data_IF_406627025398
#
_entry.id   IF_406627025398
#
_cell.length_a   1.000
_cell.length_b   1.000
_cell.length_c   1.000
_cell.angle_alpha   90.00
_cell.angle_beta   90.00
_cell.angle_gamma   90.00
#
_symmetry.space_group_name_H-M   'P 1'
#
loop_
_entity.id
_entity.type
_entity.pdbx_description
1 polymer ?
#
# COMPACT_ATOMS: atom_id res chain seq x y z
N UNK A 1 -17.14 34.26 -27.01
CA UNK A 1 -18.10 32.71 -27.06
C UNK A 1 -17.44 32.09 -26.26
N UNK A 2 -18.07 32.03 -24.64
CA UNK A 2 -17.13 31.06 -24.09
C UNK A 2 -17.67 29.93 -24.20
N UNK A 3 -16.28 29.07 -25.00
CA UNK A 3 -16.23 27.82 -24.92
C UNK A 3 -16.56 26.47 -23.07
N UNK A 4 -17.95 26.92 -22.59
CA UNK A 4 -18.29 26.21 -21.29
C UNK A 4 -17.95 24.63 -21.98
N UNK A 5 -17.05 23.80 -21.55
CA UNK A 5 -17.07 22.70 -21.22
C UNK A 5 -17.64 22.00 -20.71
N UNK A 6 -19.13 21.15 -20.75
CA UNK A 6 -19.91 20.54 -20.56
C UNK A 6 -19.18 19.10 -19.61
N UNK A 7 -18.76 19.37 -18.41
CA UNK A 7 -18.17 18.48 -17.51
C UNK A 7 -18.75 17.39 -17.07
N UNK A 8 -20.40 17.32 -16.79
CA UNK A 8 -21.14 16.60 -16.06
C UNK A 8 -20.83 15.35 -16.60
N UNK A 9 -21.14 13.96 -16.23
CA UNK A 9 -21.26 12.75 -17.26
C UNK A 9 -19.56 12.03 -17.34
N UNK A 10 -18.87 13.34 -18.01
CA UNK A 10 -17.47 12.60 -17.57
C UNK A 10 -16.84 11.92 -16.93
N UNK A 11 -15.85 10.88 -17.35
CA UNK A 11 -15.18 10.04 -16.68
C UNK A 11 -13.81 10.35 -16.53
N UNK A 12 -13.06 10.72 -15.55
CA UNK A 12 -12.55 10.95 -15.21
C UNK A 12 -11.41 10.03 -14.29
N UNK A 13 -10.25 9.03 -14.79
CA UNK A 13 -10.19 7.67 -14.34
C UNK A 13 -11.18 6.84 -13.57
N UNK A 14 -10.81 6.42 -12.21
CA UNK A 14 -11.68 5.85 -11.64
C UNK A 14 -13.17 6.63 -11.21
N UNK A 15 -13.29 8.01 -11.27
CA UNK A 15 -14.38 8.83 -11.05
C UNK A 15 -15.09 9.01 -11.98
N UNK A 16 -16.58 9.42 -11.65
CA UNK A 16 -17.84 10.08 -12.91
C UNK A 16 -18.09 11.26 -12.06
N UNK A 17 -17.81 12.60 -13.10
CA UNK A 17 -18.79 13.74 -12.91
C UNK A 17 -19.75 13.90 -12.72
N UNK A 18 -20.71 14.82 -11.62
CA UNK A 18 -21.78 14.79 -11.51
C UNK A 18 -22.38 16.03 -11.94
N UNK A 19 -23.30 16.64 -10.74
CA UNK A 19 -23.84 18.15 -10.87
C UNK A 19 -22.64 19.42 -10.43
N UNK A 20 -22.72 20.20 -10.57
CA UNK A 20 -21.66 21.57 -10.36
C UNK A 20 -22.31 22.11 -9.39
N UNK A 21 -21.87 22.48 -8.47
CA UNK A 21 -22.49 23.33 -7.56
C UNK A 21 -22.48 24.61 -7.47
N UNK A 22 -23.53 25.50 -7.06
CA UNK A 22 -24.56 26.23 -7.45
C UNK A 22 -23.74 27.88 -7.11
N UNK A 23 -23.73 28.90 -7.19
CA UNK A 23 -23.60 30.06 -6.39
C UNK A 23 -21.62 30.29 -6.69
N UNK A 24 -21.28 29.20 -6.49
CA UNK A 24 -19.58 29.68 -6.81
C UNK A 24 -19.46 30.41 -7.91
N UNK A 25 -18.71 31.61 -7.97
CA UNK A 25 -18.56 32.41 -8.94
C UNK A 25 -17.65 31.99 -10.36
N UNK A 26 -17.63 31.87 -11.29
CA UNK A 26 -17.07 31.62 -12.47
C UNK A 26 -15.17 31.72 -12.34
N UNK A 27 -14.85 32.84 -12.05
CA UNK A 27 -13.89 33.32 -11.76
C UNK A 27 -13.15 32.83 -10.63
N UNK A 28 -13.50 31.94 -9.88
CA UNK A 28 -12.71 30.90 -9.10
C UNK A 28 -12.98 29.56 -9.74
N UNK A 29 -12.74 28.48 -8.64
CA UNK A 29 -12.67 27.04 -9.31
C UNK A 29 -14.42 26.40 -9.10
N UNK A 30 -14.73 25.67 -10.49
CA UNK A 30 -15.64 25.40 -10.73
C UNK A 30 -15.97 23.88 -9.86
N UNK A 31 -16.28 24.13 -8.88
CA UNK A 31 -16.86 22.77 -7.99
C UNK A 31 -17.73 21.70 -8.77
N UNK A 32 -17.49 20.72 -9.15
CA UNK A 32 -18.68 19.31 -8.92
C UNK A 32 -18.63 17.96 -8.20
N UNK A 33 -19.66 17.57 -8.23
CA UNK A 33 -20.06 16.06 -7.25
C UNK A 33 -19.19 15.07 -8.41
N UNK A 34 -18.30 14.61 -7.75
CA UNK A 34 -18.08 13.30 -8.19
C UNK A 34 -17.99 12.02 -7.56
N UNK A 35 -18.18 10.40 -8.00
CA UNK A 35 -18.38 9.54 -7.27
C UNK A 35 -17.44 8.37 -8.19
N UNK A 36 -16.37 7.45 -7.07
CA UNK A 36 -15.93 6.63 -7.39
C UNK A 36 -16.85 5.42 -8.20
N UNK A 37 -16.41 5.08 -9.36
CA UNK A 37 -17.25 4.30 -10.03
C UNK A 37 -17.74 3.15 -9.43
N UNK A 38 -16.87 2.56 -9.04
CA UNK A 38 -16.30 0.87 -8.01
C UNK A 38 -17.32 1.19 -6.93
N UNK A 39 -16.28 2.08 -5.69
CA UNK A 39 -16.82 1.92 -4.42
C UNK A 39 -18.23 2.95 -4.39
N UNK A 40 -18.16 3.84 -4.96
CA UNK A 40 -19.42 4.94 -5.41
C UNK A 40 -19.36 5.60 -4.05
N UNK A 41 -18.19 5.80 -3.54
CA UNK A 41 -17.65 6.68 -2.69
C UNK A 41 -18.29 8.29 -3.07
N UNK A 42 -18.73 8.76 -2.50
CA UNK A 42 -18.13 10.62 -2.76
C UNK A 42 -17.01 11.05 -2.96
N UNK A 43 -17.23 11.92 -4.03
CA UNK A 43 -15.72 12.69 -4.48
C UNK A 43 -15.98 13.64 -4.80
N UNK A 44 -15.00 15.09 -4.60
CA UNK A 44 -15.31 16.23 -5.12
C UNK A 44 -14.38 17.15 -6.24
N UNK A 45 -14.89 16.98 -7.70
CA UNK A 45 -14.09 17.52 -8.52
C UNK A 45 -14.06 19.16 -8.43
N UNK A 46 -13.17 19.27 -8.47
CA UNK A 46 -12.37 20.67 -8.19
C UNK A 46 -11.35 20.76 -10.16
N UNK A 47 -12.25 21.73 -10.37
CA UNK A 47 -11.78 22.31 -11.62
C UNK A 47 -11.30 23.63 -11.88
N UNK A 48 -10.37 24.25 -12.59
CA UNK A 48 -9.79 25.58 -12.60
C UNK A 48 -11.37 26.49 -13.73
N UNK A 49 -11.23 27.54 -13.45
CA UNK A 49 -11.54 28.59 -14.01
C UNK A 49 -11.59 29.02 -15.44
N UNK A 50 -12.30 29.39 -15.98
CA UNK A 50 -12.11 29.08 -17.57
C UNK A 50 -10.56 29.54 -18.10
N UNK A 51 -9.77 29.39 -18.88
CA UNK A 51 -8.50 30.21 -19.33
C UNK A 51 -7.63 30.18 -18.55
N UNK A 52 -7.90 29.07 -17.55
CA UNK A 52 -6.55 28.80 -16.18
C UNK A 52 -6.17 27.82 -16.20
N UNK A 53 -4.93 27.06 -16.21
CA UNK A 53 -4.29 25.65 -16.45
C UNK A 53 -3.14 25.81 -15.32
N UNK A 54 -3.76 25.40 -14.17
CA UNK A 54 -3.15 25.02 -13.04
C UNK A 54 -2.09 23.94 -13.56
N UNK A 55 -0.80 24.63 -13.25
CA UNK A 55 0.48 23.95 -14.07
C UNK A 55 0.87 22.67 -12.91
N UNK A 56 0.21 22.06 -13.75
CA UNK A 56 -0.22 20.31 -12.60
C UNK A 56 -0.04 18.96 -13.73
N UNK A 57 0.87 19.11 -14.42
CA UNK A 57 1.34 17.98 -15.73
C UNK A 57 1.33 16.78 -15.60
N UNK A 58 1.74 16.68 -14.02
CA UNK A 58 1.71 15.04 -13.67
C UNK A 58 0.93 14.65 -12.77
N UNK A 59 0.60 13.16 -13.37
CA UNK A 59 -0.73 12.76 -12.53
C UNK A 59 -0.67 12.21 -10.71
N UNK A 60 -0.88 12.24 -10.06
CA UNK A 60 -1.09 11.87 -8.66
C UNK A 60 -1.56 11.74 -8.00
N UNK A 61 -1.55 10.68 -6.52
CA UNK A 61 -2.85 10.70 -6.03
C UNK A 61 -2.13 11.45 -4.51
N UNK A 62 -2.67 11.98 -3.94
CA UNK A 62 -2.40 12.56 -2.96
C UNK A 62 -3.35 12.54 -1.67
N UNK A 63 -2.96 11.67 -0.36
CA UNK A 63 -3.76 10.94 0.61
C UNK A 63 -3.21 11.29 2.28
N UNK A 64 -4.01 12.49 2.36
CA UNK A 64 -3.81 13.21 4.01
C UNK A 64 -4.42 12.24 5.17
N UNK A 65 -3.97 11.51 5.62
CA UNK A 65 -4.38 11.47 7.46
C UNK A 65 -4.29 11.87 8.23
N UNK A 66 -5.28 12.41 9.11
CA UNK A 66 -5.05 12.71 10.43
C UNK A 66 -5.51 11.46 11.58
N UNK A 67 -4.52 11.46 12.46
CA UNK A 67 -4.37 10.92 13.76
C UNK A 67 -4.66 11.78 15.08
N UNK A 68 -6.01 12.33 15.18
CA UNK A 68 -5.93 12.77 16.58
C UNK A 68 -5.07 12.40 17.67
N UNK A 69 -4.75 11.61 18.03
CA UNK A 69 -3.40 11.30 18.78
C UNK A 69 -2.95 10.17 18.06
N UNK A 70 -1.39 10.62 17.78
CA UNK A 70 -0.70 11.39 18.25
C UNK A 70 -0.97 13.05 17.77
N UNK A 71 -2.23 13.43 17.62
CA UNK A 71 -2.25 14.68 16.93
C UNK A 71 -0.94 14.81 15.58
N UNK A 72 -1.13 13.75 15.08
CA UNK A 72 -0.08 13.92 13.55
C UNK A 72 -1.01 13.58 12.11
N UNK A 73 -0.48 14.52 11.53
CA UNK A 73 -1.55 14.49 9.49
C UNK A 73 -0.25 13.98 9.20
N UNK A 74 -0.64 12.67 8.10
CA UNK A 74 0.31 12.56 7.58
C UNK A 74 -0.14 12.61 5.87
N UNK A 75 1.00 12.77 5.29
CA UNK A 75 0.40 13.02 3.87
C UNK A 75 1.54 12.58 2.62
N UNK A 76 0.70 11.03 2.18
CA UNK A 76 1.44 10.15 1.46
C UNK A 76 0.82 10.66 -0.37
N UNK A 77 1.96 10.86 -0.91
CA UNK A 77 1.79 11.13 -2.31
C UNK A 77 2.59 10.16 -3.12
N UNK A 78 1.48 9.24 -3.63
CA UNK A 78 1.55 8.21 -4.81
C UNK A 78 1.66 8.70 -6.51
N UNK A 79 2.64 8.68 -6.76
CA UNK A 79 2.45 8.61 -8.41
C UNK A 79 1.36 7.84 -9.27
N UNK A 80 0.87 8.22 -10.48
CA UNK A 80 -0.69 7.65 -10.89
C UNK A 80 -0.03 6.60 -12.24
N UNK A 81 -0.17 5.70 -12.03
CA UNK A 81 0.10 4.74 -13.53
C UNK A 81 1.71 5.08 -13.29
N UNK A 82 2.49 4.71 -14.72
CA UNK A 82 4.14 5.02 -14.89
C UNK A 82 4.52 6.26 -14.66
N UNK A 83 3.91 7.00 -14.28
CA UNK A 83 4.17 8.84 -14.10
C UNK A 83 5.33 8.87 -13.27
N UNK A 84 6.23 9.87 -13.50
CA UNK A 84 7.25 10.92 -12.44
C UNK A 84 6.69 10.47 -11.34
N UNK A 85 7.79 10.71 -10.51
CA UNK A 85 6.92 11.24 -9.01
C UNK A 85 6.72 12.42 -9.23
N UNK A 86 5.72 13.39 -8.64
CA UNK A 86 5.13 14.90 -8.91
C UNK A 86 6.49 15.95 -7.67
N UNK A 87 6.60 16.68 -7.65
CA UNK A 87 7.38 17.60 -7.14
C UNK A 87 6.41 17.93 -6.11
N UNK A 88 7.73 18.54 -5.05
CA UNK A 88 6.92 19.08 -3.80
C UNK A 88 6.11 20.26 -4.25
N UNK A 89 6.50 21.16 -4.97
CA UNK A 89 5.73 22.18 -5.63
C UNK A 89 4.47 22.13 -6.40
N UNK A 90 4.26 20.73 -7.07
CA UNK A 90 3.05 20.57 -7.70
C UNK A 90 2.06 20.16 -6.59
N UNK A 91 2.30 19.52 -5.39
CA UNK A 91 1.97 18.73 -4.43
C UNK A 91 1.35 19.90 -3.85
N UNK A 92 2.10 21.04 -3.59
CA UNK A 92 1.71 22.44 -3.00
C UNK A 92 0.52 22.96 -3.44
N UNK A 93 0.55 23.05 -4.49
CA UNK A 93 -0.40 23.71 -5.48
C UNK A 93 -1.27 23.10 -5.51
N UNK A 94 -1.49 21.82 -5.50
CA UNK A 94 -2.82 20.77 -5.80
C UNK A 94 -3.50 21.05 -4.34
N UNK A 95 -2.92 21.18 -3.28
CA UNK A 95 -3.22 21.14 -1.71
C UNK A 95 -3.79 22.68 -1.78
N UNK A 96 -3.34 23.74 -1.81
CA UNK A 96 -3.64 25.06 -2.03
C UNK A 96 -5.24 24.71 -2.81
N UNK A 97 -5.25 24.57 -3.94
CA UNK A 97 -6.42 24.97 -4.84
C UNK A 97 -7.58 23.49 -4.21
N UNK A 98 -7.59 22.67 -3.48
CA UNK A 98 -8.43 21.75 -2.67
C UNK A 98 -8.99 22.46 -1.69
N UNK A 99 -7.85 23.04 -1.13
CA UNK A 99 -7.92 23.94 0.81
C UNK A 99 -9.01 24.94 0.47
N UNK A 100 -8.66 25.56 -1.01
CA UNK A 100 -9.67 26.94 -1.17
C UNK A 100 -11.16 26.46 -1.38
N UNK A 101 -11.13 25.31 -2.39
CA UNK A 101 -12.11 24.40 -2.82
C UNK A 101 -13.10 24.03 -1.53
N UNK A 102 -12.33 23.52 -0.87
CA UNK A 102 -13.57 22.79 0.31
C UNK A 102 -13.38 24.05 1.46
N UNK A 103 -12.48 25.38 1.48
CA UNK A 103 -13.52 26.56 2.26
C UNK A 103 -14.11 27.45 1.41
N UNK A 104 -14.31 27.22 0.46
CA UNK A 104 -15.47 27.86 -0.68
C UNK A 104 -17.25 27.23 -0.46
N UNK A 105 -16.82 26.56 0.29
CA UNK A 105 -18.31 24.66 0.23
C UNK A 105 -17.94 25.31 1.63
N UNK A 106 -17.23 25.05 2.62
CA UNK A 106 -17.11 25.41 4.29
C UNK A 106 -18.31 26.90 4.66
N UNK A 107 -17.92 27.96 3.90
CA UNK A 107 -18.78 29.54 4.10
C UNK A 107 -19.90 28.70 3.69
N UNK A 108 -20.84 27.62 3.63
CA UNK A 108 -22.12 27.62 3.12
C UNK A 108 -22.72 26.18 3.86
N UNK A 109 -24.16 26.83 4.55
CA UNK A 109 -24.54 26.00 5.32
C UNK A 109 -25.33 24.57 4.40
N UNK A 110 -24.73 24.32 3.28
CA UNK A 110 -24.73 23.11 2.74
C UNK A 110 -23.83 21.89 2.65
N UNK A 111 -22.59 22.60 3.56
CA UNK A 111 -21.35 21.75 3.22
C UNK A 111 -21.88 20.17 4.15
N UNK A 112 -22.07 20.34 5.05
CA UNK A 112 -22.21 19.27 5.84
C UNK A 112 -22.59 17.61 5.45
N UNK A 113 -23.04 17.99 4.29
CA UNK A 113 -23.91 16.63 3.69
C UNK A 113 -22.84 15.56 2.23
N UNK A 114 -21.55 16.56 2.34
CA UNK A 114 -21.11 15.93 1.13
C UNK A 114 -20.34 14.61 1.24
N UNK A 115 -19.54 14.15 2.42
CA UNK A 115 -19.18 12.92 2.91
C UNK A 115 -19.52 12.34 3.76
N UNK A 116 -20.35 13.18 4.35
CA UNK A 116 -21.70 12.29 5.44
C UNK A 116 -22.83 11.40 5.20
N UNK A 117 -23.04 11.59 3.73
CA UNK A 117 -24.10 10.15 2.89
C UNK A 117 -22.97 8.55 3.14
N UNK A 118 -23.64 7.94 4.28
CA UNK A 118 -23.17 6.64 4.20
C UNK A 118 -23.61 5.96 3.41
N UNK A 119 -22.49 6.21 1.92
CA UNK A 119 -23.05 4.44 0.95
C UNK A 119 -23.27 3.38 2.00
N UNK A 120 -24.96 3.05 2.32
CA UNK A 120 -25.06 1.87 2.87
C UNK A 120 -24.17 1.04 2.81
N UNK A 121 -22.93 0.63 3.92
CA UNK A 121 -22.21 -0.39 3.49
C UNK A 121 -22.39 -1.75 3.40
N UNK A 122 -22.27 -1.98 1.87
CA UNK A 122 -22.46 -3.05 0.91
C UNK A 122 -21.88 -4.10 1.73
N UNK A 123 -22.40 -4.69 2.73
CA UNK A 123 -22.18 -6.32 3.36
C UNK A 123 -21.61 -6.77 2.26
N UNK A 124 -20.34 -6.83 2.24
CA UNK A 124 -19.78 -8.24 0.89
C UNK A 124 -20.14 -9.56 1.69
N UNK A 125 -21.07 -9.88 1.88
CA UNK A 125 -22.30 -11.22 1.73
C UNK A 125 -21.89 -11.97 0.18
N UNK A 126 -20.20 -12.59 0.46
CA UNK A 126 -20.28 -13.34 -0.59
C UNK A 126 -20.88 -14.12 -0.30
N UNK A 127 -21.56 -14.74 -1.75
CA UNK A 127 -22.43 -15.95 -1.46
C UNK A 127 -21.42 -17.46 -1.50
N UNK A 128 -21.62 -17.78 0.13
CA UNK A 128 -21.28 -19.37 -0.01
C UNK A 128 -22.20 -19.79 -0.55
N UNK A 129 -21.61 -20.43 -1.68
CA UNK A 129 -22.27 -21.39 -3.02
C UNK A 129 -21.29 -21.65 -3.97
N UNK A 130 -20.10 -21.91 -3.75
CA UNK A 130 -18.70 -22.67 -4.36
C UNK A 130 -18.35 -23.77 -3.18
N UNK A 131 -19.19 -23.65 -2.43
CA UNK A 131 -18.46 -25.16 -1.07
C UNK A 131 -19.16 -26.48 -1.63
N UNK A 132 -20.45 -26.26 -2.88
CA UNK A 132 -20.97 -27.85 -2.81
C UNK A 132 -20.35 -28.18 -4.59
N UNK A 133 -19.41 -27.74 -5.21
CA UNK A 133 -19.34 -28.46 -6.29
C UNK A 133 -17.63 -29.41 -5.98
N UNK A 134 -16.95 -28.56 -5.12
CA UNK A 134 -15.57 -29.16 -4.52
C UNK A 134 -15.83 -30.36 -3.68
N UNK A 135 -16.83 -30.96 -3.59
CA UNK A 135 -17.26 -32.48 -2.70
C UNK A 135 -17.06 -33.22 -3.84
N UNK A 136 -17.97 -32.94 -4.95
CA UNK A 136 -18.23 -34.18 -5.58
C UNK A 136 -17.07 -34.38 -6.38
N UNK A 137 -16.30 -33.54 -6.84
CA UNK A 137 -14.60 -33.83 -7.33
C UNK A 137 -13.47 -34.91 -6.86
N UNK A 138 -13.33 -34.49 -5.62
CA UNK A 138 -12.53 -35.05 -4.66
C UNK A 138 -12.67 -36.34 -4.68
N UNK A 139 -14.38 -37.05 -4.36
CA UNK A 139 -15.11 -38.27 -4.43
C UNK A 139 -14.79 -38.95 -5.62
N UNK A 140 -14.65 -38.37 -6.74
CA UNK A 140 -14.17 -39.15 -7.81
C UNK A 140 -12.88 -39.28 -8.29
N UNK A 141 -11.71 -38.47 -7.70
CA UNK A 141 -10.21 -38.57 -7.80
C UNK A 141 -10.10 -39.54 -6.89
N UNK A 142 -10.77 -39.85 -5.66
CA UNK A 142 -10.22 -41.06 -4.69
C UNK A 142 -9.99 -42.64 -4.89
N UNK A 143 -11.18 -42.58 -5.83
CA UNK A 143 -12.06 -43.56 -6.45
C UNK A 143 -10.65 -44.13 -7.41
N UNK A 144 -10.71 -43.28 -8.64
CA UNK A 144 -9.35 -43.08 -9.46
C UNK A 144 -8.35 -43.68 -9.08
N UNK A 145 -7.75 -43.48 -7.68
CA UNK A 145 -6.34 -43.22 -7.02
C UNK A 145 -6.40 -45.01 -7.07
N UNK A 146 -7.68 -45.27 -6.42
CA UNK A 146 -7.83 -46.84 -5.39
C UNK A 146 -7.29 -48.08 -6.03
N UNK A 147 -7.56 -47.70 -7.39
CA UNK A 147 -8.12 -48.73 -8.61
C UNK A 147 -6.59 -48.61 -9.72
N UNK A 148 -5.77 -48.31 -9.53
CA UNK A 148 -4.30 -48.33 -9.86
C UNK A 148 -4.02 -48.77 -8.58
N UNK A 149 -3.13 -49.95 -9.97
CA UNK A 149 -2.43 -51.30 -9.65
C UNK A 149 -1.07 -51.04 -9.38
N UNK A 150 -0.04 -51.23 -8.51
CA UNK A 150 1.02 -50.76 -8.79
C UNK A 150 2.03 -50.93 -9.75
N UNK A 151 3.06 -50.30 -9.73
CA UNK A 151 4.21 -50.61 -10.61
C UNK A 151 5.24 -49.22 -10.02
N UNK A 152 6.24 -49.96 -10.08
CA UNK A 152 7.45 -49.32 -8.76
C UNK A 152 8.25 -48.46 -9.86
N UNK A 153 9.17 -47.76 -9.09
CA UNK A 153 10.36 -47.14 -9.14
C UNK A 153 10.84 -47.35 -10.50
N UNK A 154 12.28 -46.20 -10.67
CA UNK A 154 12.82 -45.05 -10.21
C UNK A 154 12.90 -43.99 -10.91
N UNK A 155 13.64 -42.96 -10.01
CA UNK A 155 14.68 -42.30 -10.97
C UNK A 155 15.15 -40.94 -9.58
N UNK A 156 16.16 -40.85 -9.36
CA UNK A 156 16.90 -40.01 -8.15
C UNK A 156 17.17 -38.77 -9.50
N UNK A 157 17.40 -37.52 -9.29
CA UNK A 157 18.40 -36.17 -9.69
C UNK A 157 18.50 -35.71 -8.81
N UNK A 158 19.32 -35.88 -8.20
CA UNK A 158 20.84 -34.91 -7.97
C UNK A 158 20.78 -33.92 -8.73
N UNK A 159 20.53 -32.52 -8.75
CA UNK A 159 21.27 -31.37 -9.28
C UNK A 159 21.70 -30.53 -8.42
N UNK A 160 23.09 -30.30 -7.79
CA UNK A 160 23.27 -29.38 -7.48
C UNK A 160 23.93 -28.59 -8.43
N UNK A 161 23.88 -26.88 -7.89
CA UNK A 161 24.12 -25.84 -8.96
C UNK A 161 25.31 -25.45 -7.75
N UNK A 162 26.29 -26.04 -7.89
CA UNK A 162 27.25 -24.72 -7.26
C UNK A 162 27.43 -23.62 -8.32
N UNK A 163 27.17 -22.53 -7.53
CA UNK A 163 27.56 -20.87 -7.95
C UNK A 163 27.43 -20.20 -7.28
N UNK A 164 29.31 -20.27 -7.23
CA UNK A 164 29.94 -19.15 -6.49
C UNK A 164 29.65 -17.89 -6.45
N UNK A 165 29.57 -16.98 -5.74
CA UNK A 165 29.99 -15.46 -5.56
C UNK A 165 28.80 -14.57 -6.05
N UNK A 166 28.90 -13.15 -5.61
CA UNK A 166 29.68 -12.28 -4.78
C UNK A 166 29.10 -12.11 -3.56
N UNK A 167 30.50 -11.66 -2.29
CA UNK A 167 30.03 -11.15 -1.54
C UNK A 167 29.76 -9.41 -1.65
N UNK A 168 28.53 -9.10 -1.55
CA UNK A 168 27.89 -7.57 -1.84
C UNK A 168 28.53 -6.92 -0.16
N UNK A 169 28.68 -5.57 -0.41
CA UNK A 169 28.79 -4.84 0.63
C UNK A 169 28.25 -4.68 2.02
N UNK A 170 29.12 -5.00 3.28
CA UNK A 170 28.00 -4.87 4.27
C UNK A 170 27.01 -3.73 4.87
N UNK A 171 27.43 -2.93 4.00
CA UNK A 171 27.41 -0.99 3.80
C UNK A 171 25.49 -0.95 2.98
N UNK A 172 24.95 -2.05 2.93
CA UNK A 172 23.79 -2.28 2.12
C UNK A 172 22.68 -2.47 3.12
N UNK A 173 22.49 -3.18 4.41
CA UNK A 173 21.92 -4.09 5.09
C UNK A 173 21.05 -2.44 6.36
N UNK A 174 19.87 -1.97 5.39
CA UNK A 174 19.02 -1.25 7.02
C UNK A 174 18.75 -2.11 7.90
N UNK A 175 19.60 -2.06 9.56
CA UNK A 175 18.90 -2.45 10.24
C UNK A 175 17.73 -1.47 10.63
N UNK A 176 16.55 -2.10 10.85
CA UNK A 176 15.16 -1.58 11.05
C UNK A 176 15.11 -1.54 12.62
N UNK A 177 15.29 -0.13 13.23
CA UNK A 177 14.51 0.55 14.67
C UNK A 177 13.07 -0.06 14.29
N UNK A 178 12.44 -0.25 15.59
CA UNK A 178 11.13 -0.43 15.75
C UNK A 178 9.87 0.73 15.96
N UNK A 179 10.49 1.60 15.45
CA UNK A 179 9.77 3.34 14.81
C UNK A 179 9.91 3.90 13.52
N UNK A 180 10.85 2.92 12.30
CA UNK A 180 10.77 3.48 10.89
C UNK A 180 10.44 2.41 10.28
N UNK A 181 9.54 2.68 9.27
CA UNK A 181 9.10 1.48 8.39
C UNK A 181 8.55 1.74 6.93
N UNK A 182 9.44 2.60 6.30
CA UNK A 182 9.62 2.66 4.63
C UNK A 182 10.54 2.43 4.05
N UNK A 183 10.47 1.28 3.40
CA UNK A 183 11.21 1.20 2.13
C UNK A 183 10.39 0.86 0.79
N UNK A 184 11.30 0.84 -0.34
CA UNK A 184 10.74 0.52 -1.66
C UNK A 184 11.17 -0.38 -2.15
N UNK A 185 10.24 -1.11 -3.62
CA UNK A 185 10.39 -2.30 -4.18
C UNK A 185 11.15 -2.65 -4.67
N UNK A 186 12.06 -3.53 -4.30
CA UNK A 186 13.05 -4.53 -4.89
C UNK A 186 13.30 -5.90 -4.33
N UNK A 187 14.00 -6.41 -4.89
CA UNK A 187 13.60 -8.28 -5.07
C UNK A 187 14.76 -8.44 -3.45
N UNK A 188 14.01 -9.00 -2.32
CA UNK A 188 14.55 -8.79 -1.45
C UNK A 188 15.52 -10.28 -1.66
N UNK A 189 16.83 -10.38 -0.34
CA UNK A 189 17.70 -11.34 -0.78
C UNK A 189 17.14 -12.69 0.10
N UNK A 190 17.52 -13.67 -0.19
CA UNK A 190 17.52 -15.14 0.09
C UNK A 190 17.95 -15.27 1.62
N UNK A 191 17.38 -15.38 2.90
CA UNK A 191 17.88 -15.02 4.13
C UNK A 191 19.43 -15.98 4.29
N UNK A 192 20.23 -15.41 5.19
CA UNK A 192 21.69 -15.96 5.01
C UNK A 192 21.71 -16.80 6.52
N UNK A 193 22.43 -17.78 6.17
CA UNK A 193 22.72 -19.17 6.93
C UNK A 193 23.17 -18.93 8.22
N UNK A 194 23.93 -17.77 8.33
CA UNK A 194 24.56 -16.72 9.97
C UNK A 194 23.79 -15.52 10.18
N UNK A 195 23.07 -15.11 11.09
CA UNK A 195 23.14 -13.98 11.60
C UNK A 195 23.81 -13.36 11.47
N UNK A 196 23.78 -11.36 10.87
CA UNK A 196 24.41 -10.77 10.87
C UNK A 196 25.20 -10.15 12.23
N UNK A 197 26.29 -9.31 12.42
CA UNK A 197 27.32 -9.02 13.32
C UNK A 197 26.30 -8.36 14.44
N UNK A 198 25.32 -7.54 13.88
CA UNK A 198 24.53 -6.18 14.56
C UNK A 198 22.96 -7.16 14.42
N UNK A 199 23.48 -7.97 14.11
CA UNK A 199 21.47 -8.81 14.39
C UNK A 199 21.33 -9.51 15.54
N UNK A 200 20.28 -9.43 16.70
CA UNK A 200 20.17 -9.28 17.83
C UNK A 200 19.88 -11.14 17.67
N UNK A 201 20.26 -11.91 18.56
CA UNK A 201 20.24 -13.24 18.60
C UNK A 201 19.53 -13.78 19.52
N UNK A 202 18.90 -14.89 19.81
CA UNK A 202 17.94 -15.35 21.25
C UNK A 202 18.35 -14.63 22.53
N UNK A 203 17.93 -14.41 23.94
CA UNK A 203 16.54 -14.58 23.44
C UNK A 203 15.74 -13.44 22.12
N UNK A 204 14.64 -13.93 21.41
CA UNK A 204 14.12 -12.86 20.79
C UNK A 204 13.17 -12.24 21.90
N UNK A 205 12.41 -11.28 21.05
CA UNK A 205 11.01 -10.29 21.66
C UNK A 205 10.01 -11.15 21.58
N UNK A 206 9.08 -11.99 22.24
CA UNK A 206 7.84 -12.91 21.85
C UNK A 206 6.96 -11.99 21.35
N UNK A 207 6.21 -12.91 20.73
CA UNK A 207 5.25 -12.40 19.68
C UNK A 207 5.48 -11.16 18.58
N UNK A 208 6.36 -10.78 18.39
CA UNK A 208 7.12 -10.13 17.39
C UNK A 208 8.47 -9.91 16.46
N UNK A 209 8.86 -11.20 17.49
CA UNK A 209 10.27 -11.77 16.31
C UNK A 209 9.92 -13.16 16.66
N UNK A 210 10.38 -13.92 15.51
CA UNK A 210 11.03 -15.46 15.48
C UNK A 210 12.33 -16.15 15.15
N UNK A 211 12.77 -16.68 15.95
CA UNK A 211 13.81 -17.11 16.06
C UNK A 211 14.06 -18.15 14.23
N UNK A 212 14.96 -17.49 13.93
CA UNK A 212 15.28 -18.25 12.55
C UNK A 212 16.91 -18.57 12.06
N UNK A 213 17.80 -19.59 12.35
CA UNK A 213 19.07 -19.73 11.60
C UNK A 213 19.80 -19.34 12.92
N UNK A 214 19.40 -19.16 14.29
CA UNK A 214 20.29 -18.39 15.09
C UNK A 214 19.97 -16.75 15.65
N UNK A 215 18.97 -16.06 14.46
CA UNK A 215 18.76 -14.47 14.64
C UNK A 215 17.20 -14.35 14.61
N UNK A 216 17.36 -13.08 15.60
CA UNK A 216 15.84 -12.75 15.60
C UNK A 216 15.20 -12.27 14.47
N UNK A 217 14.41 -12.52 13.77
CA UNK A 217 13.36 -11.84 13.12
C UNK A 217 11.95 -11.46 13.10
N UNK A 218 11.40 -9.95 12.74
CA UNK A 218 10.51 -9.52 12.67
C UNK A 218 9.61 -9.67 10.99
N UNK A 219 8.82 -10.92 10.96
CA UNK A 219 7.86 -10.77 10.08
C UNK A 219 7.16 -9.56 9.37
N UNK A 220 7.25 -9.59 8.22
CA UNK A 220 6.69 -8.39 7.32
C UNK A 220 5.50 -8.93 6.77
N UNK A 221 4.33 -7.92 6.86
CA UNK A 221 2.96 -8.36 6.75
C UNK A 221 3.16 -8.69 5.31
N UNK A 222 3.84 -8.64 3.87
CA UNK A 222 3.61 -8.73 2.77
C UNK A 222 4.90 -9.94 2.34
N UNK A 223 4.24 -11.02 1.71
CA UNK A 223 4.71 -12.53 1.13
C UNK A 223 5.65 -12.06 0.10
N UNK A 224 6.86 -12.94 -0.17
CA UNK A 224 7.23 -12.93 -1.63
C UNK A 224 6.25 -12.38 -3.04
N UNK A 225 6.79 -11.65 -3.56
CA UNK A 225 8.44 -10.99 -3.74
C UNK A 225 8.53 -10.08 -3.01
N UNK A 226 9.42 -9.91 -1.80
CA UNK A 226 9.76 -9.54 -0.92
C UNK A 226 10.63 -7.66 -1.49
N UNK A 227 10.08 -6.33 -0.27
CA UNK A 227 10.50 -5.32 -0.62
C UNK A 227 12.39 -5.78 -0.57
N UNK A 228 12.90 -4.07 -0.60
CA UNK A 228 14.20 -4.62 -0.41
C UNK A 228 14.81 -4.46 1.09
N UNK A 229 16.03 -4.40 1.03
CA UNK A 229 16.34 -5.31 2.37
C UNK A 229 15.43 -5.90 3.55
N UNK A 230 15.09 -7.08 3.18
CA UNK A 230 13.81 -7.72 3.74
C UNK A 230 14.81 -9.48 2.95
N UNK A 231 14.81 -10.04 3.72
CA UNK A 231 15.03 -11.31 3.88
C UNK A 231 14.14 -12.32 3.45
N UNK A 232 13.93 -12.88 2.39
CA UNK A 232 12.74 -14.12 1.86
C UNK A 232 13.62 -15.16 2.53
N UNK A 233 12.29 -15.78 2.96
CA UNK A 233 12.27 -17.64 3.85
C UNK A 233 11.27 -17.76 3.71
N UNK A 234 11.18 -19.11 2.52
CA UNK A 234 9.92 -19.89 2.69
C UNK A 234 8.63 -19.21 2.29
N UNK A 235 8.60 -18.39 1.29
CA UNK A 235 7.74 -17.26 0.50
C UNK A 235 7.53 -16.15 1.60
N UNK A 236 8.37 -16.01 2.34
CA UNK A 236 7.58 -15.15 3.43
C UNK A 236 8.87 -14.32 3.89
N UNK A 237 8.53 -12.69 4.31
CA UNK A 237 9.72 -11.38 4.31
C UNK A 237 10.30 -11.84 5.75
N UNK A 238 11.14 -11.08 5.84
CA UNK A 238 11.74 -11.06 7.21
C UNK A 238 12.93 -9.89 7.17
N UNK A 239 12.62 -9.39 8.46
CA UNK A 239 13.52 -8.09 8.81
C UNK A 239 14.50 -8.50 9.64
N UNK A 240 15.70 -7.84 9.83
CA UNK A 240 16.66 -9.01 10.64
C UNK A 240 16.55 -7.82 11.70
N UNK A 241 16.48 -7.85 13.34
CA UNK A 241 16.39 -7.74 14.40
C UNK A 241 17.66 -6.65 14.90
N UNK A 242 17.80 -5.69 15.39
CA UNK A 242 18.90 -4.94 15.65
C UNK A 242 19.12 -5.50 17.02
N UNK A 243 20.21 -5.67 17.69
CA UNK A 243 21.04 -6.12 19.01
C UNK A 243 20.80 -4.34 20.05
N UNK A 244 19.98 -4.22 20.91
CA UNK A 244 19.86 -3.31 21.84
C UNK A 244 21.04 -3.15 21.99
N UNK A 245 21.50 -1.75 22.15
CA UNK A 245 22.62 -1.15 22.65
C UNK A 245 22.50 -1.03 24.01
N UNK A 246 23.86 -1.47 24.90
CA UNK A 246 23.69 -1.26 26.13
C UNK A 246 23.45 0.28 26.67
N UNK A 247 22.40 0.35 27.65
CA UNK A 247 22.45 1.71 28.33
C UNK A 247 23.16 2.25 29.10
N UNK A 248 24.06 3.49 29.09
CA UNK A 248 24.94 4.05 30.08
C UNK A 248 24.27 3.94 31.11
N UNK A 249 25.46 2.80 32.13
CA UNK A 249 24.85 2.66 33.47
C UNK A 249 25.59 3.95 34.05
N UNK A 250 24.98 5.23 34.33
CA UNK A 250 26.06 5.94 35.83
C UNK A 250 26.45 4.99 36.65
N UNK A 251 28.03 5.16 36.87
CA UNK A 251 28.65 4.89 38.12
C UNK A 251 28.40 5.92 38.89
N UNK A 252 26.94 5.76 40.19
CA UNK A 252 27.11 6.86 41.04
C UNK A 252 28.43 7.11 42.12
N UNK A 253 29.21 7.51 42.50
CA UNK A 253 30.63 7.75 43.36
C UNK A 253 29.97 6.74 44.10
#
# INVERSE_FOLDING_TARGET
MSDTREWKGQRIGPYRIGERYPGIPEDECRLHEAHHLETREPALAVIPPSGEDWRLPTPWCLRTTNFPEPGVLIVDAEPLHDSSAPTVHELTLGAIHTAGALSSLDAREEAPTLFARKSPARSRRQPLRWGLAAVGLLLVAGLVLWLRPGSGEPAETRLAHDTGMPSLPEDSISFGNARDFSFPVAIGYPMPEKPFKQQATPPCIPVTEVEIRGGCWILHTQSAPCPRSTAEYQGKCYIPSKKEEPQPRSVQP
#
